data_IF_952430860793
#
_entry.id   IF_952430860793
#
_cell.length_a   1.000
_cell.length_b   1.000
_cell.length_c   1.000
_cell.angle_alpha   90.00
_cell.angle_beta   90.00
_cell.angle_gamma   90.00
#
_symmetry.space_group_name_H-M   'P 1'
#
loop_
_entity.id
_entity.type
_entity.pdbx_description
1 polymer ?
#
# COMPACT_ATOMS: atom_id res chain seq x y z
N UNK A 1 12.49 -78.38 58.63
CA UNK A 1 13.84 -79.33 59.04
C UNK A 1 14.02 -80.07 58.29
N UNK A 2 15.19 -80.74 57.61
CA UNK A 2 16.37 -79.89 57.65
C UNK A 2 16.75 -79.93 55.61
N UNK A 3 17.08 -78.70 54.80
CA UNK A 3 18.77 -78.46 55.26
C UNK A 3 19.61 -79.68 54.09
N UNK A 4 20.34 -79.30 53.00
CA UNK A 4 21.62 -79.45 53.00
C UNK A 4 21.85 -79.44 51.28
N UNK A 5 22.70 -77.98 50.99
CA UNK A 5 24.23 -77.58 49.99
C UNK A 5 24.19 -78.29 48.48
N UNK A 6 24.35 -77.05 47.91
CA UNK A 6 25.39 -76.89 47.13
C UNK A 6 25.90 -77.82 45.78
N UNK A 7 26.10 -77.13 44.54
CA UNK A 7 26.74 -77.18 43.77
C UNK A 7 26.68 -76.09 42.12
N UNK A 8 27.56 -75.51 43.01
CA UNK A 8 28.66 -74.40 41.63
C UNK A 8 29.05 -75.15 40.30
N UNK A 9 28.23 -74.52 39.24
CA UNK A 9 29.13 -75.14 38.04
C UNK A 9 29.38 -73.91 37.07
N UNK A 10 30.69 -73.60 37.48
CA UNK A 10 31.26 -72.11 36.73
C UNK A 10 31.03 -72.43 35.44
N UNK A 11 30.63 -72.09 34.27
CA UNK A 11 30.19 -71.77 32.87
C UNK A 11 30.76 -70.69 32.02
N UNK A 12 32.26 -70.70 31.64
CA UNK A 12 32.46 -69.78 30.53
C UNK A 12 32.07 -68.59 30.01
N UNK A 13 32.41 -66.97 30.22
CA UNK A 13 32.07 -66.68 28.79
C UNK A 13 32.68 -66.84 27.25
N UNK A 14 32.32 -66.97 26.96
CA UNK A 14 32.47 -66.98 25.12
C UNK A 14 33.43 -65.59 24.88
N UNK A 15 34.39 -65.54 24.94
CA UNK A 15 34.99 -64.31 24.36
C UNK A 15 34.59 -63.25 23.16
N UNK A 16 33.37 -63.01 23.04
CA UNK A 16 32.59 -62.44 22.03
C UNK A 16 33.86 -61.05 21.23
N UNK A 17 34.54 -61.35 20.35
CA UNK A 17 35.49 -60.74 19.43
C UNK A 17 34.42 -59.05 19.33
N UNK A 18 35.58 -58.47 19.53
CA UNK A 18 34.79 -57.15 19.18
C UNK A 18 35.53 -56.56 17.69
N UNK A 19 34.69 -57.60 16.54
CA UNK A 19 35.08 -57.06 15.37
C UNK A 19 34.78 -55.94 15.08
N UNK A 20 35.82 -54.74 15.02
CA UNK A 20 35.73 -53.85 14.97
C UNK A 20 34.93 -53.15 13.34
N UNK A 21 33.87 -53.66 13.45
CA UNK A 21 33.32 -52.88 12.34
C UNK A 21 33.89 -51.17 11.51
N UNK A 22 35.08 -51.46 10.77
CA UNK A 22 35.40 -50.35 10.10
C UNK A 22 34.69 -49.42 9.38
N UNK A 23 33.87 -48.37 9.83
CA UNK A 23 33.47 -47.36 8.74
C UNK A 23 32.74 -47.83 7.32
N UNK A 24 31.53 -48.22 7.91
CA UNK A 24 30.93 -48.32 6.13
C UNK A 24 29.12 -47.54 6.59
N UNK A 25 29.30 -46.57 7.59
CA UNK A 25 28.14 -45.73 7.87
C UNK A 25 28.15 -44.24 7.57
N UNK A 26 28.89 -43.42 6.60
CA UNK A 26 28.59 -42.03 6.14
C UNK A 26 28.26 -41.55 4.75
N UNK A 27 27.59 -41.97 3.75
CA UNK A 27 27.13 -41.28 2.67
C UNK A 27 25.42 -40.69 2.93
N UNK A 28 24.50 -41.32 3.83
CA UNK A 28 23.78 -40.74 4.24
C UNK A 28 23.86 -39.29 4.78
N UNK A 29 24.46 -39.10 5.82
CA UNK A 29 24.86 -37.81 6.26
C UNK A 29 24.76 -36.45 5.30
N UNK A 30 25.55 -36.62 4.32
CA UNK A 30 26.19 -35.76 3.57
C UNK A 30 24.96 -35.26 2.48
N UNK A 31 23.89 -36.50 1.99
CA UNK A 31 23.04 -35.89 1.03
C UNK A 31 21.75 -35.33 1.55
N UNK A 32 21.35 -35.55 3.13
CA UNK A 32 20.33 -34.72 3.53
C UNK A 32 20.85 -33.38 4.28
N UNK A 33 22.23 -33.23 4.34
CA UNK A 33 22.72 -31.69 4.29
C UNK A 33 22.39 -30.93 3.09
N UNK A 34 22.73 -31.49 2.11
CA UNK A 34 22.74 -30.47 1.11
C UNK A 34 21.08 -30.28 0.39
N UNK A 35 20.09 -31.53 0.94
CA UNK A 35 18.67 -31.04 0.86
C UNK A 35 18.58 -29.99 1.51
N UNK A 36 18.69 -30.00 2.90
CA UNK A 36 18.39 -29.18 4.04
C UNK A 36 18.88 -27.21 3.40
N UNK A 37 20.12 -27.54 3.07
CA UNK A 37 20.64 -26.18 2.82
C UNK A 37 19.89 -25.89 1.11
N UNK A 38 19.37 -26.41 0.54
CA UNK A 38 18.86 -26.14 -0.88
C UNK A 38 17.87 -25.41 -0.33
N UNK A 39 16.79 -25.94 0.27
CA UNK A 39 15.34 -25.83 0.79
C UNK A 39 15.35 -24.62 1.92
N UNK A 40 16.85 -24.57 2.54
CA UNK A 40 16.77 -23.13 3.06
C UNK A 40 16.94 -21.88 2.45
N UNK A 41 17.91 -22.11 1.55
CA UNK A 41 18.17 -21.23 0.37
C UNK A 41 16.78 -21.14 -0.78
N UNK A 42 15.74 -21.92 -1.19
CA UNK A 42 14.98 -21.51 -1.83
C UNK A 42 13.75 -21.16 -0.99
N UNK A 43 13.58 -21.49 0.24
CA UNK A 43 13.24 -20.68 1.16
C UNK A 43 13.27 -18.91 1.71
N UNK A 44 14.44 -18.76 1.36
CA UNK A 44 15.37 -17.77 1.50
C UNK A 44 14.79 -16.80 0.08
N UNK A 45 14.59 -16.87 -0.67
CA UNK A 45 14.42 -16.17 -1.94
C UNK A 45 13.11 -16.36 -2.42
N UNK A 46 12.17 -16.84 -1.79
CA UNK A 46 10.72 -16.81 -1.12
C UNK A 46 10.38 -15.72 -0.68
N UNK A 47 10.97 -15.65 0.25
CA UNK A 47 11.13 -14.65 1.84
C UNK A 47 11.23 -13.56 0.93
N UNK A 48 12.04 -13.42 0.54
CA UNK A 48 12.71 -12.00 -0.10
C UNK A 48 11.86 -12.03 -1.37
N UNK A 49 11.46 -12.57 -2.58
CA UNK A 49 10.70 -12.28 -3.73
C UNK A 49 9.28 -11.60 -2.99
N UNK A 50 8.80 -12.10 -1.70
CA UNK A 50 7.63 -11.54 -1.23
C UNK A 50 7.46 -10.53 -0.69
N UNK A 51 8.66 -10.30 0.25
CA UNK A 51 9.14 -8.72 0.77
C UNK A 51 8.61 -7.62 -0.51
N UNK A 52 9.50 -7.93 -1.45
CA UNK A 52 9.58 -7.27 -3.19
C UNK A 52 8.24 -7.30 -3.22
N UNK A 53 7.62 -8.07 -3.51
CA UNK A 53 6.20 -7.68 -3.94
C UNK A 53 4.88 -7.10 -3.14
N UNK A 54 5.32 -7.22 -1.50
CA UNK A 54 4.74 -6.42 -1.36
C UNK A 54 4.99 -5.08 -0.77
N UNK A 55 6.38 -4.79 -1.18
CA UNK A 55 7.06 -3.71 -1.10
C UNK A 55 6.56 -3.00 -2.32
N UNK A 56 6.51 -3.43 -3.62
CA UNK A 56 6.30 -2.57 -5.00
C UNK A 56 4.13 -2.78 -4.84
N UNK A 57 3.38 -3.34 -3.77
CA UNK A 57 1.96 -3.38 -3.88
C UNK A 57 1.50 -1.91 -3.21
N UNK A 58 2.51 -1.90 -2.05
CA UNK A 58 2.32 -0.91 -0.91
C UNK A 58 2.45 0.45 -1.83
N UNK A 59 3.84 0.53 -2.65
CA UNK A 59 4.10 1.64 -3.36
C UNK A 59 2.78 2.01 -4.61
N UNK A 60 2.32 0.84 -5.01
CA UNK A 60 1.15 1.13 -6.40
C UNK A 60 0.41 1.31 -5.87
N UNK A 61 -0.60 0.85 -4.88
CA UNK A 61 -2.28 0.40 -4.36
C UNK A 61 -2.81 1.59 -4.59
N UNK A 62 -2.47 2.68 -4.44
CA UNK A 62 -3.36 3.94 -4.04
C UNK A 62 -2.74 4.99 -5.10
N UNK A 63 -2.45 5.25 -6.35
CA UNK A 63 -2.75 6.37 -6.69
C UNK A 63 -3.50 7.16 -6.20
N UNK A 64 -3.44 8.60 -5.80
CA UNK A 64 -5.13 9.21 -5.77
C UNK A 64 -5.89 9.39 -6.82
N UNK A 65 -6.93 8.98 -6.95
CA UNK A 65 -8.00 8.53 -7.49
C UNK A 65 -9.09 10.47 -7.66
N UNK A 66 -8.52 10.62 -8.78
CA UNK A 66 -9.25 12.04 -8.42
C UNK A 66 -10.73 12.16 -9.40
N UNK A 67 -11.64 12.34 -8.38
CA UNK A 67 -13.28 12.07 -8.87
C UNK A 67 -12.67 13.00 -10.27
N UNK A 68 -13.55 13.02 -11.25
CA UNK A 68 -13.01 13.22 -12.42
C UNK A 68 -14.74 14.03 -12.67
N UNK A 69 -16.25 13.66 -12.03
CA UNK A 69 -17.14 14.30 -11.69
C UNK A 69 -17.18 15.33 -11.06
N UNK A 70 -16.38 15.42 -9.90
CA UNK A 70 -16.43 16.65 -8.83
C UNK A 70 -15.89 17.70 -9.34
N UNK A 71 -14.16 17.10 -10.17
CA UNK A 71 -13.91 18.19 -10.87
C UNK A 71 -14.35 19.23 -11.73
N UNK A 72 -15.05 18.15 -13.07
CA UNK A 72 -16.16 19.00 -13.59
C UNK A 72 -17.08 19.72 -13.21
N UNK A 73 -17.88 19.78 -12.39
CA UNK A 73 -18.75 20.53 -11.53
C UNK A 73 -17.72 21.72 -10.83
N UNK A 74 -16.64 21.82 -11.01
CA UNK A 74 -16.20 22.79 -10.21
C UNK A 74 -16.19 24.17 -11.07
N UNK A 75 -16.61 25.24 -10.32
CA UNK A 75 -16.25 26.18 -11.05
C UNK A 75 -14.83 26.74 -11.10
N UNK A 76 -14.00 26.22 -9.84
CA UNK A 76 -12.51 26.50 -9.91
C UNK A 76 -11.70 25.25 -8.78
N UNK A 77 -10.56 25.07 -9.38
CA UNK A 77 -9.80 23.85 -8.78
C UNK A 77 -8.62 24.44 -8.15
N UNK A 78 -7.98 25.02 -6.87
CA UNK A 78 -6.97 25.35 -6.62
C UNK A 78 -6.55 24.31 -5.50
N UNK A 79 -5.04 25.10 -5.16
CA UNK A 79 -4.00 24.23 -4.28
C UNK A 79 -4.37 25.54 -3.06
N UNK A 80 -4.41 24.83 -2.01
CA UNK A 80 -4.42 25.67 -0.69
C UNK A 80 -4.16 25.03 0.68
N UNK A 81 -3.63 25.77 1.69
CA UNK A 81 -3.44 25.35 2.86
C UNK A 81 -4.74 25.97 4.04
N UNK A 82 -5.54 25.14 4.10
CA UNK A 82 -6.45 25.16 5.41
C UNK A 82 -5.87 26.01 6.79
N UNK A 83 -6.13 26.71 6.92
CA UNK A 83 -5.79 28.09 7.87
C UNK A 83 -7.09 27.33 9.16
N UNK A 84 -7.92 27.46 8.94
CA UNK A 84 -9.29 27.67 9.73
C UNK A 84 -10.15 26.83 9.46
N UNK A 85 -11.07 26.81 9.63
CA UNK A 85 -12.84 26.00 9.47
C UNK A 85 -13.03 26.02 8.15
N UNK A 86 -13.15 27.53 8.09
CA UNK A 86 -13.82 27.88 6.99
C UNK A 86 -13.03 28.64 5.78
N UNK A 87 -11.26 28.72 6.28
CA UNK A 87 -10.63 29.53 5.78
C UNK A 87 -9.70 28.78 5.06
N UNK A 88 -8.88 29.17 3.78
CA UNK A 88 -8.18 27.96 3.05
C UNK A 88 -7.26 29.42 2.55
N UNK A 89 -5.78 29.38 2.50
CA UNK A 89 -4.99 29.89 2.13
C UNK A 89 -4.41 29.46 0.57
N UNK A 90 -4.92 30.07 -0.46
CA UNK A 90 -4.50 29.95 -1.65
C UNK A 90 -2.94 29.82 -1.88
N UNK A 91 -2.32 28.75 -2.75
CA UNK A 91 -1.18 28.75 -2.63
C UNK A 91 -1.18 28.76 -4.19
N UNK A 92 -1.68 28.09 -4.97
CA UNK A 92 -1.85 27.97 -6.50
C UNK A 92 -3.19 27.65 -7.15
N UNK A 93 -3.76 28.33 -8.05
CA UNK A 93 -4.68 28.50 -8.50
C UNK A 93 -4.52 27.64 -9.83
N UNK A 94 -5.06 26.59 -10.00
CA UNK A 94 -5.18 25.66 -11.22
C UNK A 94 -5.94 25.60 -12.07
N UNK A 95 -7.20 25.79 -12.51
CA UNK A 95 -8.31 26.45 -12.56
C UNK A 95 -9.63 26.99 -11.96
N UNK A 96 -10.04 28.06 -12.96
CA UNK A 96 -11.01 29.01 -12.61
C UNK A 96 -9.85 30.40 -12.29
N UNK A 97 -10.82 31.07 -12.03
CA UNK A 97 -10.54 32.77 -11.20
C UNK A 97 -11.35 32.61 -10.05
N UNK A 98 -10.61 32.92 -9.13
CA UNK A 98 -11.27 32.72 -7.63
C UNK A 98 -11.26 34.41 -7.14
N UNK A 99 -12.49 34.39 -6.14
CA UNK A 99 -12.76 35.67 -5.83
C UNK A 99 -11.41 36.61 -5.53
N UNK A 100 -10.51 35.67 -4.80
CA UNK A 100 -9.69 36.50 -3.76
C UNK A 100 -8.83 35.31 -3.79
N UNK A 101 -7.49 35.68 -4.42
CA UNK A 101 -5.83 35.24 -4.68
C UNK A 101 -5.20 34.54 -3.15
N UNK A 102 -5.02 35.05 -2.73
CA UNK A 102 -4.70 35.00 -0.75
C UNK A 102 -5.29 34.24 -0.08
N UNK A 103 -6.57 34.18 0.37
CA UNK A 103 -7.43 33.54 1.32
C UNK A 103 -8.77 33.60 0.90
N UNK A 104 -9.44 32.30 0.81
CA UNK A 104 -10.75 32.28 0.29
C UNK A 104 -11.38 31.14 1.58
N UNK A 105 -12.87 31.81 1.61
CA UNK A 105 -13.82 31.07 2.12
C UNK A 105 -14.11 29.85 2.07
N UNK A 106 -14.66 29.09 2.62
CA UNK A 106 -15.04 27.94 2.21
C UNK A 106 -16.32 27.28 3.17
N UNK A 107 -17.27 26.86 2.60
CA UNK A 107 -18.40 27.16 3.79
C UNK A 107 -18.66 25.98 4.27
N UNK A 108 -18.20 24.53 3.16
CA UNK A 108 -18.44 23.56 4.09
C UNK A 108 -17.23 22.55 4.37
N UNK A 109 -16.08 23.54 4.29
CA UNK A 109 -15.22 22.91 4.77
C UNK A 109 -14.91 21.98 6.03
N UNK A 110 -15.96 22.37 7.28
CA UNK A 110 -15.66 21.51 8.27
C UNK A 110 -16.50 19.78 8.20
N UNK A 111 -17.18 19.81 6.62
CA UNK A 111 -17.72 18.31 6.45
C UNK A 111 -16.72 17.60 5.96
N UNK A 112 -15.74 18.18 5.57
CA UNK A 112 -14.60 17.25 5.05
C UNK A 112 -13.72 16.89 5.61
N UNK A 113 -14.06 16.86 7.11
CA UNK A 113 -13.14 16.46 8.09
C UNK A 113 -11.43 16.21 8.46
N UNK A 114 -10.77 17.21 7.07
CA UNK A 114 -9.46 17.59 6.90
C UNK A 114 -9.08 18.57 8.33
N UNK A 115 -7.55 17.64 8.01
CA UNK A 115 -6.28 18.33 9.56
C UNK A 115 -6.14 19.85 8.51
N UNK A 116 -6.14 20.57 9.78
CA UNK A 116 -5.82 22.36 9.49
C UNK A 116 -4.16 21.91 9.29
N UNK A 117 -3.52 22.80 8.69
CA UNK A 117 -1.96 23.43 8.50
C UNK A 117 -1.48 21.84 7.23
N UNK A 118 -2.54 21.73 6.65
CA UNK A 118 -1.97 20.49 5.43
C UNK A 118 -2.68 21.34 4.37
N UNK A 119 -1.60 21.00 3.11
CA UNK A 119 -2.11 21.12 1.79
C UNK A 119 -2.78 20.55 0.70
N UNK A 120 -4.00 21.14 0.08
CA UNK A 120 -5.43 20.43 -0.77
C UNK A 120 -5.59 20.49 -1.68
N UNK A 121 -5.56 19.62 -2.89
CA UNK A 121 -6.35 19.98 -4.04
C UNK A 121 -8.08 20.13 -3.36
N UNK A 122 -8.58 21.39 -3.74
CA UNK A 122 -10.12 21.68 -3.83
C UNK A 122 -10.47 21.96 -4.73
N UNK A 123 -11.50 21.18 -4.80
CA UNK A 123 -12.33 21.18 -5.99
C UNK A 123 -13.65 22.70 -5.71
N UNK A 124 -13.21 23.47 -5.81
CA UNK A 124 -14.72 24.66 -5.04
C UNK A 124 -15.96 25.18 -6.58
N UNK A 125 -16.88 25.02 -6.12
CA UNK A 125 -18.28 25.80 -6.53
C UNK A 125 -18.35 27.25 -6.12
N UNK A 126 -18.88 27.90 -6.63
CA UNK A 126 -18.99 29.63 -6.51
C UNK A 126 -20.69 29.21 -5.55
N UNK A 127 -20.93 29.55 -4.35
CA UNK A 127 -22.19 29.66 -3.69
C UNK A 127 -23.29 30.55 -3.78
N UNK A 128 -24.40 30.76 -4.22
CA UNK A 128 -25.01 31.91 -4.15
C UNK A 128 -25.10 33.09 -3.46
N UNK A 129 -24.54 33.04 -2.37
CA UNK A 129 -24.26 34.08 -1.23
C UNK A 129 -23.00 34.53 -1.61
N UNK A 130 -22.26 34.07 -2.31
CA UNK A 130 -20.63 34.58 -2.35
C UNK A 130 -20.21 33.70 -1.16
N UNK A 131 -18.65 33.26 -1.30
CA UNK A 131 -17.70 32.61 -1.30
C UNK A 131 -18.20 31.35 -1.71
N UNK A 132 -17.14 30.70 -1.56
CA UNK A 132 -16.97 29.15 -2.48
C UNK A 132 -17.11 27.81 -1.43
N UNK A 133 -17.93 26.78 -1.79
CA UNK A 133 -18.33 25.60 -1.04
C UNK A 133 -17.22 24.37 -2.18
N UNK A 134 -16.62 23.08 -1.16
CA UNK A 134 -16.25 22.24 -1.98
C UNK A 134 -17.23 21.53 -2.68
N UNK A 135 -16.90 20.70 -3.69
CA UNK A 135 -18.07 20.62 -4.70
C UNK A 135 -18.44 19.26 -4.07
N UNK A 136 -19.65 18.94 -4.24
CA UNK A 136 -20.37 17.62 -3.45
C UNK A 136 -19.97 16.78 -4.59
N UNK A 137 -19.50 15.34 -4.41
CA UNK A 137 -19.35 14.30 -4.93
C UNK A 137 -20.97 13.21 -5.35
N UNK A 138 -21.10 12.16 -5.90
CA UNK A 138 -22.20 11.43 -6.24
C UNK A 138 -21.31 9.84 -5.48
N UNK A 139 -20.34 10.39 -4.72
CA UNK A 139 -20.42 9.00 -3.72
C UNK A 139 -21.20 8.16 -2.72
N UNK A 140 -21.43 7.38 -2.04
CA UNK A 140 -23.02 6.79 -1.66
C UNK A 140 -22.71 8.06 -0.47
N UNK A 141 -21.90 8.35 0.42
CA UNK A 141 -21.93 8.79 1.19
C UNK A 141 -22.09 10.61 1.36
N UNK A 142 -21.97 11.11 -0.01
CA UNK A 142 -22.25 12.17 -0.44
C UNK A 142 -21.62 13.60 0.52
N UNK A 143 -20.36 13.05 0.76
CA UNK A 143 -19.56 13.58 1.43
C UNK A 143 -18.51 14.33 0.62
N UNK A 144 -18.29 15.65 0.75
CA UNK A 144 -17.31 16.26 -0.81
C UNK A 144 -15.87 15.63 0.00
N UNK A 145 -14.87 15.30 -1.03
CA UNK A 145 -13.84 15.10 -0.86
C UNK A 145 -12.96 16.06 -1.28
N UNK A 146 -12.09 16.47 -0.38
CA UNK A 146 -10.80 17.38 -1.01
C UNK A 146 -9.65 15.90 -0.87
N UNK A 147 -8.53 16.63 -1.68
CA UNK A 147 -7.35 15.48 -2.01
C UNK A 147 -6.27 16.34 -1.41
N UNK A 148 -5.47 15.15 -0.53
CA UNK A 148 -4.28 15.98 0.05
C UNK A 148 -3.07 16.11 -1.04
N UNK A 149 -2.23 17.22 -0.62
CA UNK A 149 -1.17 17.10 -1.60
C UNK A 149 -0.44 15.61 -1.91
N UNK A 150 0.07 15.49 -2.95
CA UNK A 150 0.51 14.23 -3.73
C UNK A 150 0.54 13.59 -4.51
N UNK A 151 0.67 12.69 -4.90
CA UNK A 151 0.62 12.26 -7.05
C UNK A 151 0.27 12.73 -7.64
N UNK A 152 -1.15 13.80 -7.41
CA UNK A 152 -1.78 14.87 -8.63
C UNK A 152 -0.30 15.45 -8.94
N UNK A 153 -0.56 15.50 -10.61
CA UNK A 153 0.32 16.57 -10.97
C UNK A 153 -1.10 18.10 -11.56
N UNK A 154 -0.69 19.17 -11.72
CA UNK A 154 -1.38 19.98 -12.31
C UNK A 154 -1.53 19.68 -13.88
N UNK A 155 -0.85 19.69 -14.29
CA UNK A 155 -0.95 18.81 -15.95
C UNK A 155 -1.83 17.46 -15.79
N UNK A 156 -1.88 16.47 -15.26
CA UNK A 156 -3.14 15.75 -14.42
C UNK A 156 -4.47 16.59 -14.20
N UNK A 157 -4.43 16.93 -13.43
CA UNK A 157 -5.26 17.88 -13.52
C UNK A 157 -6.50 18.73 -14.29
N UNK A 158 -5.06 19.86 -15.20
CA UNK A 158 -5.66 20.11 -16.09
C UNK A 158 -5.55 19.24 -17.69
N UNK A 159 -5.09 18.18 -17.75
CA UNK A 159 -5.48 17.25 -18.69
C UNK A 159 -7.04 16.36 -18.39
N UNK A 160 -7.40 16.44 -17.38
CA UNK A 160 -8.98 15.44 -16.62
C UNK A 160 -10.03 17.01 -17.18
N UNK A 161 -9.48 17.76 -17.11
CA UNK A 161 -10.85 19.40 -17.40
C UNK A 161 -10.56 19.38 -18.54
N UNK A 162 -9.52 19.52 -19.60
CA UNK A 162 -9.29 19.80 -20.91
C UNK A 162 -10.61 18.49 -22.05
N UNK A 163 -9.99 17.02 -21.05
CA UNK A 163 -10.05 15.70 -22.28
C UNK A 163 -12.03 15.93 -21.69
N UNK A 164 -12.74 15.82 -20.72
CA UNK A 164 -13.91 16.16 -20.71
C UNK A 164 -14.82 17.02 -21.05
N UNK A 165 -13.89 18.21 -21.82
CA UNK A 165 -14.67 18.80 -22.55
C UNK A 165 -15.15 18.45 -24.50
N UNK A 166 -14.33 17.17 -25.12
CA UNK A 166 -14.86 16.88 -26.01
C UNK A 166 -15.42 15.36 -25.57
N UNK A 167 -16.76 15.75 -26.17
CA UNK A 167 -17.90 14.96 -26.28
C UNK A 167 -17.59 13.67 -27.02
N UNK A 168 -16.25 13.45 -27.52
CA UNK A 168 -16.23 12.34 -28.64
C UNK A 168 -15.13 11.44 -27.95
N UNK A 169 -14.56 11.85 -26.43
CA UNK A 169 -13.29 11.30 -26.01
C UNK A 169 -14.00 10.15 -25.23
N UNK A 170 -13.40 8.91 -25.58
CA UNK A 170 -13.62 7.37 -24.19
C UNK A 170 -13.10 7.85 -23.37
N UNK A 171 -13.82 7.40 -22.23
CA UNK A 171 -13.51 7.69 -20.44
C UNK A 171 -12.10 7.43 -20.21
N UNK A 172 -11.53 8.25 -19.70
CA UNK A 172 -9.93 7.79 -19.69
C UNK A 172 -9.56 7.09 -18.43
N UNK A 173 -9.45 5.86 -18.92
CA UNK A 173 -8.79 4.66 -18.00
C UNK A 173 -7.97 5.65 -18.13
N UNK A 174 -7.40 5.40 -16.39
CA UNK A 174 -5.80 6.19 -15.88
C UNK A 174 -5.03 4.90 -16.94
N UNK A 175 -3.47 5.75 -17.27
CA UNK A 175 -2.87 4.79 -18.06
C UNK A 175 -2.62 3.66 -17.21
N UNK A 176 -2.69 2.69 -17.30
CA UNK A 176 -2.12 1.45 -17.07
C UNK A 176 -1.11 0.91 -16.90
N UNK A 177 -0.39 1.81 -15.83
CA UNK A 177 0.91 1.75 -16.35
C UNK A 177 1.92 0.20 -16.24
N UNK A 178 2.04 -0.39 -17.68
CA UNK A 178 3.44 -1.04 -18.03
C UNK A 178 2.94 -2.22 -17.67
N UNK A 179 2.34 -3.23 -18.27
CA UNK A 179 2.94 -4.21 -18.48
C UNK A 179 3.94 -4.21 -19.76
N UNK A 180 5.36 -4.03 -19.03
CA UNK A 180 6.73 -4.39 -19.81
C UNK A 180 7.14 -6.15 -19.64
N UNK A 181 7.24 -6.67 -20.55
CA UNK A 181 7.77 -8.08 -20.81
C UNK A 181 8.60 -8.59 -20.37
#
# INVERSE_FOLDING_TARGET
MPDTATARTATSQPSESVDQGIDAAEPDRVANRHRVIAFVICLAIALVWWVFLVTIAIRTANPITLNVMQLRNSDAVLVGEITSKDEVRVETVIVGDPISTETIRVLNLPEVSAPTQSTYLLPLQLAAGGGYRVTPTRLPNGLPLIYPEGDWTVEDVERIMRTSGSADDPPVVAPVIGEEK
#
